data_IF_747495696051
#
_entry.id   IF_747495696051
#
_cell.length_a   1.000
_cell.length_b   1.000
_cell.length_c   1.000
_cell.angle_alpha   90.00
_cell.angle_beta   90.00
_cell.angle_gamma   90.00
#
_symmetry.space_group_name_H-M   'P 1'
#
loop_
_entity.id
_entity.type
_entity.pdbx_description
1 polymer ?
#
# COMPACT_ATOMS: atom_id res chain seq x y z
N UNK A 1 2.74 -14.15 9.98
CA UNK A 1 3.23 -12.77 8.90
C UNK A 1 3.36 -11.64 9.88
N UNK A 2 4.60 -11.14 10.17
CA UNK A 2 4.40 -9.23 10.07
C UNK A 2 4.64 -8.39 9.74
N UNK A 3 3.53 -7.60 9.24
CA UNK A 3 3.65 -6.76 8.05
C UNK A 3 3.29 -5.07 9.09
N UNK A 4 4.15 -4.62 8.52
CA UNK A 4 4.39 -3.13 8.44
C UNK A 4 4.17 -2.15 7.85
N UNK A 5 2.93 -1.65 7.56
CA UNK A 5 2.30 -0.60 7.03
C UNK A 5 3.26 0.81 7.12
N UNK A 6 4.22 1.43 6.48
CA UNK A 6 4.93 2.83 6.43
C UNK A 6 4.48 3.86 5.71
N UNK A 7 4.08 4.83 6.21
CA UNK A 7 3.47 6.17 5.68
C UNK A 7 2.12 7.04 6.11
N UNK A 8 1.48 7.77 5.01
CA UNK A 8 0.90 8.41 5.80
C UNK A 8 -0.38 8.39 6.34
N UNK A 9 -1.19 9.07 6.98
CA UNK A 9 -2.34 8.97 7.08
C UNK A 9 -3.14 10.44 6.70
N UNK A 10 -4.52 10.53 6.29
CA UNK A 10 -5.20 11.40 6.20
C UNK A 10 -6.59 11.02 7.08
N UNK A 11 -7.30 11.88 7.04
CA UNK A 11 -8.98 11.95 6.95
C UNK A 11 -9.65 11.84 5.88
N UNK A 12 -10.41 11.23 5.32
CA UNK A 12 -11.16 11.26 4.14
C UNK A 12 -12.58 11.70 4.31
N UNK A 13 -12.93 13.67 4.04
CA UNK A 13 -14.01 13.90 4.25
C UNK A 13 -14.98 13.70 3.12
N UNK A 14 -16.35 13.41 3.32
CA UNK A 14 -17.25 13.69 2.46
C UNK A 14 -18.33 15.12 2.68
N UNK A 15 -18.46 15.62 2.48
CA UNK A 15 -18.74 16.93 1.86
C UNK A 15 -20.18 16.63 2.58
N UNK A 16 -20.98 16.12 1.30
CA UNK A 16 -22.70 15.75 0.72
C UNK A 16 -22.74 15.15 2.06
N UNK A 17 -22.21 14.05 2.69
CA UNK A 17 -22.56 12.95 4.17
C UNK A 17 -22.37 13.79 5.51
N UNK A 18 -21.34 14.79 5.16
CA UNK A 18 -20.57 15.24 6.15
C UNK A 18 -19.61 14.20 7.29
N UNK A 19 -19.53 13.28 6.62
CA UNK A 19 -19.08 11.85 7.25
C UNK A 19 -17.06 12.46 6.94
N UNK A 20 -16.50 11.47 8.49
CA UNK A 20 -14.78 11.79 8.40
C UNK A 20 -13.96 10.02 8.57
N UNK A 21 -14.22 9.84 7.44
CA UNK A 21 -13.26 8.27 7.96
C UNK A 21 -11.83 8.17 7.82
N UNK A 22 -11.03 7.69 8.82
CA UNK A 22 -9.60 7.24 8.33
C UNK A 22 -9.29 6.54 6.88
N UNK A 23 -8.20 7.45 6.62
CA UNK A 23 -7.57 6.96 5.14
C UNK A 23 -5.98 6.84 5.14
N UNK A 24 -5.59 7.25 3.90
CA UNK A 24 -3.99 7.05 3.79
C UNK A 24 -3.95 5.64 3.69
N UNK A 25 -2.58 5.88 2.14
CA UNK A 25 -2.53 3.92 1.68
C UNK A 25 -2.12 3.69 3.08
N UNK A 26 -0.85 3.59 3.91
CA UNK A 26 -0.36 2.91 4.81
C UNK A 26 -1.59 2.39 5.89
N UNK A 27 -2.15 3.00 6.17
CA UNK A 27 -3.61 2.91 7.23
C UNK A 27 -3.91 2.08 6.38
N UNK A 28 -4.82 1.93 5.34
CA UNK A 28 -5.44 1.27 4.76
C UNK A 28 -4.91 -0.12 4.57
N UNK A 29 -3.74 -0.24 4.04
CA UNK A 29 -2.77 -1.24 4.24
C UNK A 29 -2.78 -2.26 5.68
N UNK A 30 -2.24 -1.77 6.52
CA UNK A 30 -2.65 -2.41 8.05
C UNK A 30 -3.51 -2.38 8.17
N UNK A 31 -4.99 -2.17 8.14
CA UNK A 31 -6.08 -2.70 8.78
C UNK A 31 -6.52 -3.56 7.99
N UNK A 32 -6.28 -3.83 6.29
CA UNK A 32 -6.66 -4.99 5.89
C UNK A 32 -5.71 -5.93 5.76
N UNK A 33 -3.98 -5.90 6.18
CA UNK A 33 -3.58 -6.63 6.67
C UNK A 33 -4.07 -7.53 8.10
N UNK A 34 -3.94 -7.02 9.22
CA UNK A 34 -4.93 -7.07 10.24
C UNK A 34 -5.84 -8.08 10.17
N UNK A 35 -7.11 -7.59 9.30
CA UNK A 35 -8.20 -8.46 9.04
C UNK A 35 -7.60 -9.79 8.10
N UNK A 36 -7.04 -10.09 7.80
CA UNK A 36 -6.53 -11.07 6.73
C UNK A 36 -5.45 -12.17 7.78
N UNK A 37 -5.64 -11.36 9.24
CA UNK A 37 -4.71 -12.19 10.02
C UNK A 37 -3.28 -12.17 10.46
N UNK A 38 -3.03 -11.18 9.27
CA UNK A 38 -1.74 -10.83 9.41
C UNK A 38 -1.19 -10.13 10.88
N UNK A 39 -0.41 -10.40 11.60
CA UNK A 39 0.64 -9.33 12.60
C UNK A 39 0.74 -8.02 11.89
N UNK A 40 -0.57 -6.98 12.22
CA UNK A 40 -0.33 -5.52 11.28
C UNK A 40 0.43 -4.56 12.23
N UNK A 41 1.33 -3.94 11.94
CA UNK A 41 2.27 -2.62 12.73
C UNK A 41 1.77 -1.26 11.21
N UNK A 42 1.36 -0.36 11.93
CA UNK A 42 1.26 1.07 11.67
C UNK A 42 2.56 2.14 12.12
N UNK A 43 2.96 2.12 10.88
CA UNK A 43 4.02 2.93 11.23
C UNK A 43 4.15 4.57 10.73
N UNK A 44 3.46 5.24 11.38
CA UNK A 44 3.85 6.71 10.43
C UNK A 44 3.44 7.80 11.83
N UNK A 45 3.90 9.10 11.44
CA UNK A 45 3.37 10.28 12.07
C UNK A 45 2.20 10.36 12.53
N UNK A 46 1.55 10.43 13.60
CA UNK A 46 0.06 10.60 14.05
C UNK A 46 0.20 12.40 14.63
N UNK A 47 -0.94 13.57 14.50
CA UNK A 47 -1.21 14.32 15.08
C UNK A 47 -1.12 14.11 16.72
N UNK A 48 -1.81 15.23 17.20
CA UNK A 48 -2.76 15.19 18.72
C UNK A 48 -3.78 15.89 18.77
N UNK A 49 -4.39 15.95 17.15
CA UNK A 49 -5.87 16.77 16.74
C UNK A 49 -7.06 15.53 16.86
N UNK A 50 -8.55 15.68 17.54
CA UNK A 50 -9.39 15.32 17.39
C UNK A 50 -9.49 13.92 15.93
N UNK A 51 -8.76 14.54 14.55
CA UNK A 51 -8.95 13.95 13.36
C UNK A 51 -7.98 12.82 13.58
N UNK A 52 -6.71 12.89 14.09
CA UNK A 52 -5.64 11.78 14.89
C UNK A 52 -6.67 10.77 15.36
N UNK A 53 -7.54 11.12 16.71
CA UNK A 53 -7.96 10.23 17.49
C UNK A 53 -8.68 9.47 16.86
N UNK A 54 -9.25 9.52 15.51
CA UNK A 54 -10.27 9.23 14.49
C UNK A 54 -9.40 7.79 14.08
N UNK A 55 -8.33 8.45 13.38
CA UNK A 55 -7.52 7.43 12.85
C UNK A 55 -7.01 6.51 13.68
N UNK A 56 -6.16 7.06 14.85
CA UNK A 56 -5.66 6.26 15.98
C UNK A 56 -6.61 4.90 16.46
N UNK A 57 -7.96 5.49 16.91
CA UNK A 57 -9.13 4.63 17.56
C UNK A 57 -9.18 3.33 16.05
N UNK A 58 -9.12 3.66 15.05
CA UNK A 58 -9.78 2.66 13.79
C UNK A 58 -8.44 2.05 13.44
N UNK A 59 -7.32 2.28 13.78
CA UNK A 59 -6.23 0.99 14.00
C UNK A 59 -5.91 0.27 15.03
N UNK A 60 -6.34 0.74 16.49
CA UNK A 60 -6.78 -0.04 17.43
C UNK A 60 -7.89 -1.21 17.53
N UNK A 61 -8.96 -0.49 16.72
CA UNK A 61 -10.00 -1.25 16.93
C UNK A 61 -9.98 -2.71 15.92
N UNK A 62 -9.42 -2.00 14.31
CA UNK A 62 -9.06 -3.53 13.91
C UNK A 62 -7.36 -3.66 14.12
N UNK A 63 -7.21 -4.00 15.57
CA UNK A 63 -6.09 -4.86 15.96
C UNK A 63 -4.59 -4.54 14.85
N UNK A 64 -4.80 -3.62 14.71
CA UNK A 64 -3.37 -2.79 14.48
C UNK A 64 -1.86 -2.20 15.15
N UNK A 65 -0.86 -2.34 15.31
CA UNK A 65 -0.42 -2.06 16.72
C UNK A 65 0.25 -0.84 15.99
N UNK A 66 0.36 0.12 16.63
CA UNK A 66 0.80 1.35 16.84
C UNK A 66 1.78 2.31 18.43
N UNK A 67 2.33 1.19 18.35
CA UNK A 67 3.02 1.42 19.80
C UNK A 67 4.04 2.38 19.23
N UNK A 68 4.43 2.11 18.16
CA UNK A 68 6.18 2.65 17.64
C UNK A 68 5.71 3.98 17.03
N UNK A 69 4.34 4.68 16.63
CA UNK A 69 4.34 5.77 16.14
C UNK A 69 4.29 6.89 16.92
N UNK A 70 5.04 8.05 16.84
CA UNK A 70 5.38 9.16 17.42
C UNK A 70 4.28 10.16 17.22
N UNK A 71 3.76 10.07 18.32
CA UNK A 71 2.31 11.54 17.94
C UNK A 71 3.13 12.73 18.22
N UNK A 72 2.89 13.78 17.14
CA UNK A 72 3.68 15.02 17.53
C UNK A 72 2.74 15.90 17.90
N UNK A 73 2.73 16.52 19.27
CA UNK A 73 2.51 17.79 20.20
C UNK A 73 2.12 18.61 19.48
N UNK A 74 0.91 19.70 19.16
CA UNK A 74 0.39 21.02 18.33
C UNK A 74 0.55 20.73 16.82
N UNK A 75 0.41 19.28 16.57
CA UNK A 75 0.36 19.37 14.93
C UNK A 75 -1.16 18.35 14.46
N UNK A 76 -2.05 18.83 13.20
CA UNK A 76 -2.72 18.57 12.80
C UNK A 76 -2.80 17.51 11.66
N UNK A 77 -3.74 16.59 11.66
CA UNK A 77 -3.93 15.88 10.49
C UNK A 77 -4.39 16.18 8.99
N UNK A 78 -4.19 15.36 7.73
CA UNK A 78 -4.37 15.75 6.57
C UNK A 78 -5.68 15.44 6.90
N UNK A 79 -6.61 16.13 6.07
CA UNK A 79 -7.73 16.23 5.56
C UNK A 79 -7.57 15.93 4.11
N UNK A 80 -8.83 15.27 3.35
CA UNK A 80 -8.84 15.38 2.21
C UNK A 80 -10.25 15.49 1.74
N UNK A 81 -10.87 16.09 1.09
CA UNK A 81 -12.28 16.90 0.96
C UNK A 81 -12.76 16.25 -0.48
N UNK A 82 -13.75 15.42 -0.44
CA UNK A 82 -14.52 14.73 -1.80
C UNK A 82 -16.10 14.94 -1.76
N UNK A 83 -16.27 14.93 -2.68
CA UNK A 83 -18.21 15.22 -3.00
C UNK A 83 -18.45 13.70 -3.80
N UNK A 84 -19.31 13.43 -3.35
CA UNK A 84 -19.76 12.03 -4.16
C UNK A 84 -21.09 12.84 -5.08
N UNK A 85 -20.94 12.43 -6.64
CA UNK A 85 -22.14 12.75 -7.29
C UNK A 85 -22.11 11.54 -8.60
N UNK A 86 -23.72 10.96 -8.30
CA UNK A 86 -23.70 9.87 -8.67
C UNK A 86 -22.92 8.97 -8.55
N UNK A 87 -22.52 8.34 -7.56
CA UNK A 87 -21.65 7.24 -6.77
C UNK A 87 -20.45 7.78 -7.88
N UNK A 88 -19.95 8.93 -8.30
CA UNK A 88 -18.15 9.13 -9.03
C UNK A 88 -18.03 10.26 -7.63
N UNK A 89 -16.59 10.04 -7.40
CA UNK A 89 -15.98 11.04 -6.10
C UNK A 89 -15.56 11.92 -7.47
N UNK A 90 -15.90 13.31 -6.53
CA UNK A 90 -14.96 14.65 -6.96
C UNK A 90 -14.13 14.85 -6.14
N UNK A 91 -13.03 15.11 -6.15
CA UNK A 91 -12.01 15.73 -5.13
C UNK A 91 -11.83 16.97 -4.82
N UNK A 92 -12.52 17.34 -3.64
CA UNK A 92 -12.46 19.55 -3.83
C UNK A 92 -10.62 19.63 -3.05
N UNK A 93 -10.35 19.29 -2.30
CA UNK A 93 -9.16 20.32 -1.65
C UNK A 93 -8.06 19.23 -0.76
N UNK A 94 -7.44 19.43 -0.54
CA UNK A 94 -6.62 18.45 0.35
C UNK A 94 -5.99 20.04 1.57
N UNK A 95 -6.64 20.46 2.51
CA UNK A 95 -6.28 20.48 3.71
C UNK A 95 -4.90 20.03 4.42
N UNK A 96 -3.49 20.21 4.11
CA UNK A 96 -2.22 19.67 4.81
C UNK A 96 -2.26 19.62 5.95
N UNK A 97 -2.17 18.85 6.86
CA UNK A 97 -1.83 19.07 8.49
C UNK A 97 -0.51 19.11 8.36
N UNK A 98 -0.14 19.26 9.68
CA UNK A 98 0.96 19.90 10.22
C UNK A 98 2.51 18.65 10.81
N UNK A 99 1.19 17.39 11.09
CA UNK A 99 1.39 15.88 11.49
C UNK A 99 2.26 15.65 10.26
N UNK A 100 2.59 16.00 8.88
CA UNK A 100 2.84 15.51 7.82
C UNK A 100 3.31 16.77 7.18
N UNK A 101 4.74 17.04 7.19
CA UNK A 101 5.46 18.70 6.76
C UNK A 101 6.17 17.94 6.24
N UNK A 102 6.78 16.73 6.34
CA UNK A 102 7.97 16.63 5.13
C UNK A 102 7.92 14.84 5.31
N UNK A 103 8.74 13.99 4.99
CA UNK A 103 9.57 13.00 4.85
C UNK A 103 9.07 12.32 5.98
N UNK A 104 8.41 11.29 6.26
CA UNK A 104 9.01 10.64 7.43
C UNK A 104 10.33 10.16 8.50
N UNK A 105 10.30 10.84 8.98
CA UNK A 105 11.77 10.95 10.11
C UNK A 105 11.65 9.04 11.05
N UNK A 106 12.88 8.31 10.39
CA UNK A 106 13.01 7.30 10.91
C UNK A 106 13.93 6.97 12.16
N UNK A 107 13.73 6.72 13.04
CA UNK A 107 14.04 6.72 14.18
C UNK A 107 15.60 5.62 14.10
N UNK A 108 16.58 5.63 14.93
CA UNK A 108 16.88 4.06 15.23
C UNK A 108 15.97 3.17 15.78
N UNK A 109 15.31 3.36 16.82
CA UNK A 109 13.97 2.44 17.10
C UNK A 109 13.08 1.86 16.69
N UNK A 110 12.41 2.62 15.59
CA UNK A 110 11.68 2.59 14.13
C UNK A 110 12.34 1.46 13.25
N UNK A 111 13.56 1.94 12.96
CA UNK A 111 14.89 1.54 12.24
C UNK A 111 14.71 -0.26 12.68
N UNK A 112 14.82 -0.40 13.68
CA UNK A 112 15.74 -1.64 14.75
C UNK A 112 14.00 -2.80 14.26
N UNK A 113 12.47 -1.71 14.46
CA UNK A 113 11.21 -2.36 14.54
C UNK A 113 10.91 -2.78 12.78
N UNK A 114 11.52 -2.01 11.74
CA UNK A 114 11.52 -2.01 10.27
C UNK A 114 12.13 -3.34 10.39
N UNK A 115 13.24 -3.61 10.78
CA UNK A 115 14.09 -5.54 10.62
C UNK A 115 13.66 -6.26 11.23
N UNK A 116 12.11 -6.16 11.61
CA UNK A 116 11.42 -7.65 12.60
C UNK A 116 10.17 -8.14 11.55
N UNK A 117 9.93 -7.29 10.37
CA UNK A 117 8.94 -7.22 9.38
C UNK A 117 9.16 -8.39 8.60
N UNK A 118 8.25 -9.00 8.02
CA UNK A 118 8.43 -9.84 6.96
C UNK A 118 8.11 -8.83 5.42
N UNK A 119 7.28 -8.19 5.70
CA UNK A 119 6.91 -6.87 5.01
C UNK A 119 6.87 -6.07 5.22
N UNK A 120 7.25 -4.87 4.23
CA UNK A 120 6.93 -3.51 4.58
C UNK A 120 6.27 -3.12 3.13
N UNK A 121 4.95 -2.26 3.78
CA UNK A 121 4.41 -1.52 2.42
C UNK A 121 4.85 0.01 2.78
N UNK A 122 5.07 0.46 1.87
CA UNK A 122 5.37 2.09 1.34
C UNK A 122 4.40 2.74 0.40
N UNK A 123 4.22 3.95 0.09
CA UNK A 123 3.43 4.37 -1.03
C UNK A 123 4.46 5.79 -1.48
N UNK A 124 4.44 6.41 -2.23
CA UNK A 124 4.59 7.63 -3.01
C UNK A 124 4.18 8.48 -1.70
N UNK A 125 2.97 8.50 -1.29
CA UNK A 125 2.48 9.78 -0.44
C UNK A 125 3.64 9.53 0.82
N UNK A 126 3.74 8.29 1.25
CA UNK A 126 4.74 8.31 2.46
C UNK A 126 5.74 9.44 2.68
N UNK A 127 6.11 9.84 1.27
CA UNK A 127 7.48 10.69 1.09
C UNK A 127 9.05 9.65 1.64
N UNK A 128 9.09 8.48 0.93
CA UNK A 128 9.92 7.52 1.49
C UNK A 128 10.87 8.13 2.01
N UNK A 129 11.69 8.36 3.01
CA UNK A 129 12.86 8.93 3.49
C UNK A 129 14.27 8.20 3.16
N UNK A 130 15.20 9.22 3.01
CA UNK A 130 16.38 8.68 1.90
C UNK A 130 17.17 7.72 2.96
N UNK A 131 17.04 7.54 4.47
CA UNK A 131 17.39 6.75 5.23
C UNK A 131 17.00 5.09 4.60
N UNK A 132 15.64 5.07 4.19
CA UNK A 132 15.17 3.52 4.30
C UNK A 132 15.92 2.98 2.15
N UNK A 133 15.71 3.89 1.98
CA UNK A 133 16.68 3.98 0.20
C UNK A 133 17.87 2.87 0.33
N UNK A 134 18.71 3.66 0.95
CA UNK A 134 20.34 2.77 1.40
C UNK A 134 20.44 1.50 2.08
N UNK A 135 19.63 1.11 2.95
CA UNK A 135 19.62 0.34 4.01
C UNK A 135 18.84 -1.17 3.23
N UNK A 136 20.03 -1.84 2.83
CA UNK A 136 18.97 -3.65 2.99
C UNK A 136 18.03 -4.34 4.25
N UNK A 137 17.15 -3.43 3.98
CA UNK A 137 15.53 -4.78 5.28
C UNK A 137 16.06 -5.82 4.58
N UNK A 138 16.04 -7.35 5.90
CA UNK A 138 15.52 -8.50 5.72
C UNK A 138 14.26 -8.63 5.09
N UNK A 139 13.53 -7.75 4.98
CA UNK A 139 11.97 -7.90 4.61
C UNK A 139 11.84 -7.89 3.11
N UNK A 140 10.66 -8.21 2.88
CA UNK A 140 10.11 -7.88 1.23
C UNK A 140 9.88 -6.55 1.26
N UNK A 141 10.07 -5.61 0.48
CA UNK A 141 9.91 -4.15 0.77
C UNK A 141 8.89 -3.98 -1.06
N UNK A 142 7.50 -3.66 -0.34
CA UNK A 142 6.68 -3.31 -1.68
C UNK A 142 6.22 -2.06 -1.71
N UNK A 143 6.24 -1.78 -2.53
CA UNK A 143 6.04 -0.10 -2.57
C UNK A 143 4.80 0.19 -4.20
N UNK A 144 3.95 1.09 -3.51
CA UNK A 144 3.10 2.08 -4.09
C UNK A 144 3.49 3.36 -4.77
N UNK A 145 3.28 3.29 -6.26
CA UNK A 145 4.07 4.38 -6.93
C UNK A 145 2.46 5.03 -7.57
N UNK A 146 1.58 4.83 -7.30
CA UNK A 146 -0.04 5.14 -7.27
C UNK A 146 -0.30 5.70 -9.26
N UNK A 147 -0.74 6.39 -9.13
CA UNK A 147 -1.63 6.79 -10.66
C UNK A 147 -0.42 8.10 -11.38
N UNK A 148 -0.14 8.78 -10.27
CA UNK A 148 0.73 9.71 -10.83
C UNK A 148 1.93 9.96 -11.68
N UNK A 149 1.76 10.55 -12.93
CA UNK A 149 3.01 10.50 -13.59
C UNK A 149 4.58 10.77 -12.74
N UNK A 150 4.14 12.37 -11.97
CA UNK A 150 5.27 13.03 -10.96
C UNK A 150 6.14 11.55 -10.74
N UNK A 151 5.64 10.16 -10.38
CA UNK A 151 6.32 9.29 -9.27
C UNK A 151 6.69 8.49 -10.30
N UNK A 152 6.81 8.67 -11.91
CA UNK A 152 6.92 7.41 -13.25
C UNK A 152 8.32 8.26 -13.92
N UNK A 153 9.00 9.08 -13.53
CA UNK A 153 10.17 9.55 -13.82
C UNK A 153 11.64 8.77 -13.25
N UNK A 154 12.15 8.59 -14.39
CA UNK A 154 13.47 8.18 -13.91
C UNK A 154 14.38 8.30 -12.98
N UNK A 155 14.58 9.85 -13.11
CA UNK A 155 15.06 10.56 -11.43
C UNK A 155 14.24 9.92 -9.65
N UNK A 156 12.95 9.94 -10.26
CA UNK A 156 12.50 9.26 -8.87
C UNK A 156 12.44 7.78 -8.82
N UNK A 157 12.27 7.54 -9.93
CA UNK A 157 13.17 5.30 -10.04
C UNK A 157 14.42 5.17 -9.48
N UNK A 158 15.52 6.39 -9.63
CA UNK A 158 16.83 6.11 -9.32
C UNK A 158 16.49 6.59 -7.58
N UNK A 159 16.14 6.97 -6.73
CA UNK A 159 15.79 7.28 -5.59
C UNK A 159 15.51 6.38 -5.13
N UNK A 160 14.35 5.61 -5.32
CA UNK A 160 13.52 4.28 -4.52
C UNK A 160 13.37 2.93 -4.89
N UNK A 161 13.99 2.93 -5.95
CA UNK A 161 14.10 1.74 -6.71
C UNK A 161 15.30 0.44 -6.27
N UNK A 162 16.51 0.81 -5.68
CA UNK A 162 17.34 0.17 -5.04
C UNK A 162 17.16 -0.70 -4.09
N UNK A 163 15.39 -0.29 -3.21
CA UNK A 163 15.10 -1.04 -2.01
C UNK A 163 14.08 -1.62 -1.82
N UNK A 164 13.66 -2.09 -3.41
CA UNK A 164 12.49 -2.13 -3.60
C UNK A 164 12.06 -3.62 -4.04
N UNK A 165 11.17 -4.63 -3.36
CA UNK A 165 11.25 -6.13 -4.42
C UNK A 165 10.05 -5.80 -5.26
N UNK A 166 9.07 -5.28 -4.70
CA UNK A 166 7.84 -5.20 -5.30
C UNK A 166 7.33 -3.23 -5.84
N UNK A 167 7.36 -3.42 -6.89
CA UNK A 167 6.33 -2.15 -7.15
C UNK A 167 4.80 -2.08 -8.20
N UNK A 168 4.01 -1.29 -7.15
CA UNK A 168 2.69 -1.16 -7.64
C UNK A 168 2.40 0.03 -8.19
N UNK A 169 1.58 -0.19 -9.41
CA UNK A 169 0.88 0.90 -10.00
C UNK A 169 -0.36 0.81 -10.68
N UNK A 170 -1.15 2.09 -10.07
CA UNK A 170 -2.66 2.17 -10.85
C UNK A 170 -2.66 2.82 -11.94
N UNK A 171 -3.04 2.17 -13.24
CA UNK A 171 -2.98 2.09 -14.63
C UNK A 171 -4.33 2.39 -15.11
N UNK A 172 -4.32 3.00 -16.00
CA UNK A 172 -5.42 2.87 -17.47
C UNK A 172 -5.62 1.36 -17.84
N UNK A 173 -6.42 1.10 -18.43
CA UNK A 173 -6.61 -0.23 -19.07
C UNK A 173 -5.46 -0.39 -20.35
N UNK A 174 -4.03 -0.94 -19.91
CA UNK A 174 -3.17 -1.31 -21.90
C UNK A 174 -3.14 -3.20 -22.06
N UNK A 175 -2.38 -2.63 -23.05
CA UNK A 175 -2.29 -4.49 -23.65
C UNK A 175 -0.90 -5.06 -22.51
N UNK A 176 -0.23 -6.06 -22.97
CA UNK A 176 0.81 -6.56 -22.57
C UNK A 176 2.22 -5.97 -22.90
N UNK A 177 1.95 -5.66 -24.18
CA UNK A 177 3.20 -5.17 -24.98
C UNK A 177 3.73 -3.00 -24.48
N UNK A 178 2.48 -2.96 -24.12
CA UNK A 178 2.45 -1.05 -23.25
C UNK A 178 2.76 -1.64 -21.82
N UNK A 179 2.68 -2.33 -20.85
CA UNK A 179 2.92 -2.92 -19.80
C UNK A 179 4.48 -3.48 -19.62
N UNK A 180 5.14 -4.43 -20.42
CA UNK A 180 6.39 -4.45 -20.85
C UNK A 180 7.37 -3.21 -20.78
N UNK A 181 6.50 -2.44 -21.72
CA UNK A 181 7.65 -1.04 -21.68
C UNK A 181 7.15 0.08 -20.08
N UNK A 182 6.65 -0.37 -19.38
CA UNK A 182 6.16 0.60 -18.51
C UNK A 182 7.02 -0.73 -17.45
N UNK A 183 7.08 -1.65 -17.07
CA UNK A 183 8.00 -2.47 -16.40
C UNK A 183 9.60 -2.31 -16.98
N UNK A 184 9.69 -2.08 -18.03
CA UNK A 184 11.76 -2.13 -18.36
C UNK A 184 12.40 -1.35 -17.28
N UNK A 185 11.94 -0.26 -17.03
CA UNK A 185 12.81 0.93 -16.36
C UNK A 185 13.13 0.76 -15.06
N UNK A 186 11.85 0.07 -14.17
CA UNK A 186 11.79 -0.94 -12.56
C UNK A 186 12.90 -2.13 -12.88
N UNK A 187 12.54 -2.93 -13.80
CA UNK A 187 13.51 -3.99 -13.81
C UNK A 187 14.77 -3.53 -14.02
N UNK A 188 15.54 -2.83 -15.04
CA UNK A 188 16.91 -2.46 -14.76
C UNK A 188 16.94 -1.97 -13.34
N UNK A 189 16.33 -1.49 -12.84
CA UNK A 189 17.06 -1.11 -11.33
C UNK A 189 16.49 -2.22 -10.43
N UNK A 190 16.62 -2.97 -10.54
CA UNK A 190 16.52 -4.00 -9.97
C UNK A 190 14.93 -4.65 -9.10
N UNK A 191 14.39 -3.87 -9.44
CA UNK A 191 12.58 -4.00 -9.18
C UNK A 191 12.25 -5.65 -9.92
N UNK A 192 12.04 -6.88 -8.72
CA UNK A 192 11.63 -8.07 -9.29
C UNK A 192 10.62 -8.25 -9.80
N UNK A 193 9.77 -7.52 -9.06
CA UNK A 193 7.98 -8.01 -9.61
C UNK A 193 7.78 -6.56 -9.57
N UNK A 194 6.59 -6.33 -10.28
CA UNK A 194 5.72 -5.22 -10.96
C UNK A 194 4.20 -5.80 -11.34
N UNK A 195 3.83 -5.00 -10.34
CA UNK A 195 1.98 -5.14 -10.34
C UNK A 195 1.47 -4.24 -10.85
N UNK A 196 0.35 -4.14 -11.78
CA UNK A 196 -0.41 -2.80 -12.47
C UNK A 196 -1.91 -3.47 -12.15
N UNK A 197 -2.29 -2.69 -11.53
CA UNK A 197 -3.98 -2.80 -11.03
C UNK A 197 -4.60 -1.56 -12.59
N UNK A 198 -5.65 -2.21 -12.94
CA UNK A 198 -6.32 -1.55 -14.67
C UNK A 198 -7.44 -1.30 -13.73
N UNK A 199 -8.05 -1.21 -12.57
CA UNK A 199 -9.87 -1.21 -12.14
C UNK A 199 -10.19 -2.50 -12.66
N UNK A 200 -11.61 -2.07 -13.43
CA UNK A 200 -12.49 -3.18 -14.30
C UNK A 200 -11.75 -3.98 -15.17
N UNK A 201 -10.84 -2.98 -15.66
CA UNK A 201 -9.29 -4.34 -16.89
C UNK A 201 -8.98 -5.26 -16.27
N UNK A 202 -8.93 -5.37 -14.95
CA UNK A 202 -7.80 -6.32 -14.16
C UNK A 202 -6.44 -5.80 -13.45
N UNK A 203 -5.74 -7.12 -13.69
CA UNK A 203 -4.23 -6.50 -13.22
C UNK A 203 -3.48 -7.21 -14.18
N UNK A 204 -1.93 -6.84 -13.92
CA UNK A 204 -1.17 -7.11 -14.59
C UNK A 204 -0.04 -7.59 -13.63
N UNK A 205 0.73 -8.82 -13.57
CA UNK A 205 1.96 -8.75 -12.81
C UNK A 205 3.31 -9.39 -14.03
N UNK A 206 4.44 -8.83 -13.95
CA UNK A 206 6.01 -8.50 -14.29
C UNK A 206 6.39 -8.96 -13.37
N UNK A 207 6.75 -10.75 -13.54
CA UNK A 207 8.19 -11.19 -12.61
C UNK A 207 9.76 -11.37 -13.62
N UNK A 208 10.12 -10.09 -13.81
CA UNK A 208 11.79 -10.08 -14.30
C UNK A 208 11.12 -9.80 -16.01
N UNK A 209 10.01 -9.42 -16.56
CA UNK A 209 10.14 -9.60 -17.69
C UNK A 209 8.93 -10.69 -18.36
N UNK A 210 8.45 -11.40 -17.42
CA UNK A 210 7.47 -12.66 -17.69
C UNK A 210 6.35 -12.41 -17.21
N UNK A 211 5.55 -11.73 -18.15
CA UNK A 211 3.50 -11.47 -17.80
C UNK A 211 2.43 -12.39 -17.33
N UNK A 212 1.81 -12.59 -16.49
CA UNK A 212 0.94 -12.63 -15.77
C UNK A 212 -0.21 -11.63 -16.40
N UNK A 213 -1.24 -12.57 -16.79
CA UNK A 213 -2.47 -11.12 -16.47
C UNK A 213 -3.54 -12.13 -15.53
N UNK A 214 -4.50 -11.14 -15.13
CA UNK A 214 -6.07 -11.80 -14.40
C UNK A 214 -6.98 -10.93 -15.19
N UNK A 215 -8.28 -11.12 -15.09
CA UNK A 215 -9.21 -10.65 -15.21
C UNK A 215 -9.90 -10.41 -13.63
N UNK A 216 -10.42 -9.25 -13.46
CA UNK A 216 -11.43 -8.82 -12.17
C UNK A 216 -12.73 -9.13 -12.33
N UNK A 217 -13.02 -10.33 -11.46
CA UNK A 217 -14.63 -10.37 -10.87
C UNK A 217 -15.10 -9.18 -10.43
N UNK A 218 -16.38 -8.84 -11.21
CA UNK A 218 -16.96 -7.03 -11.36
C UNK A 218 -17.77 -7.70 -10.22
N UNK A 219 -17.35 -6.30 -8.63
CA UNK A 219 -18.31 -6.39 -7.72
C UNK A 219 -19.09 -5.14 -7.61
N UNK A 220 -20.88 -4.87 -7.64
CA UNK A 220 -21.35 -3.86 -7.32
C UNK A 220 -21.04 -2.89 -5.95
N UNK A 221 -19.40 -2.11 -6.20
CA UNK A 221 -19.40 -1.54 -4.77
C UNK A 221 -19.56 -0.15 -4.76
N UNK A 222 -19.85 0.05 -3.40
CA UNK A 222 -20.67 1.73 -2.76
C UNK A 222 -19.69 2.74 -2.87
N UNK A 223 -18.27 2.09 -2.87
CA UNK A 223 -17.27 3.13 -2.40
C UNK A 223 -16.44 2.17 -3.11
N UNK A 224 -15.42 2.78 -3.80
CA UNK A 224 -14.05 1.68 -4.23
C UNK A 224 -12.50 2.36 -3.65
N UNK A 225 -12.63 3.33 -2.34
CA UNK A 225 -11.56 3.73 -2.01
C UNK A 225 -10.65 2.54 -0.68
N UNK A 226 -9.32 2.45 -1.32
CA UNK A 226 -9.00 1.40 -0.79
C UNK A 226 -8.38 0.28 -1.40
N UNK A 227 -9.42 -0.13 -2.82
CA UNK A 227 -9.62 -1.03 -3.29
C UNK A 227 -8.23 -1.41 -3.61
N UNK A 228 -6.74 -0.60 -4.21
CA UNK A 228 -5.83 -0.98 -4.76
C UNK A 228 -5.15 -0.92 -3.55
N UNK A 229 -5.23 -1.03 -2.06
CA UNK A 229 -4.37 -0.96 -1.11
C UNK A 229 -4.54 -2.20 -0.55
N UNK A 230 -5.71 -3.06 -0.72
CA UNK A 230 -6.17 -4.46 -0.21
C UNK A 230 -5.63 -5.07 -1.30
N UNK A 231 -5.77 -4.89 -2.65
CA UNK A 231 -5.37 -5.94 -3.96
C UNK A 231 -4.40 -6.83 -4.00
N UNK A 232 -2.96 -6.39 -3.55
CA UNK A 232 -2.16 -6.72 -3.64
C UNK A 232 -1.85 -7.27 -2.42
N UNK A 233 -2.55 -7.29 -0.96
CA UNK A 233 -1.90 -8.22 -0.15
C UNK A 233 -2.07 -9.37 -0.17
N UNK A 234 -3.15 -10.43 -0.70
CA UNK A 234 -3.22 -11.96 -1.28
C UNK A 234 -1.98 -12.21 -2.00
N UNK A 235 -1.27 -11.39 -2.82
CA UNK A 235 0.10 -11.70 -3.53
C UNK A 235 1.01 -11.65 -2.65
N UNK A 236 1.14 -10.43 -1.79
CA UNK A 236 2.32 -10.29 -0.70
C UNK A 236 2.27 -11.32 -0.01
N UNK A 237 1.07 -12.05 0.67
CA UNK A 237 1.03 -12.73 1.67
C UNK A 237 1.82 -14.27 0.49
N UNK A 238 1.28 -14.32 -0.52
CA UNK A 238 2.22 -15.68 -0.89
C UNK A 238 3.26 -15.61 -1.24
N UNK A 239 3.68 -14.18 -1.87
CA UNK A 239 4.97 -13.94 -1.82
C UNK A 239 6.28 -13.95 -1.01
N UNK A 240 5.55 -13.50 0.25
CA UNK A 240 6.56 -13.90 1.83
C UNK A 240 6.20 -15.01 2.22
N UNK A 241 5.68 -16.14 2.11
CA UNK A 241 5.57 -17.37 1.66
C UNK A 241 6.41 -18.36 0.66
N UNK A 242 6.71 -17.86 -0.08
CA UNK A 242 7.18 -18.45 -1.00
C UNK A 242 8.94 -17.96 -1.08
N UNK A 243 9.08 -16.77 -0.30
CA UNK A 243 10.28 -16.66 -0.07
C UNK A 243 11.28 -17.10 0.81
N UNK A 244 10.49 -17.00 2.23
CA UNK A 244 10.83 -18.01 3.12
C UNK A 244 10.92 -19.26 3.27
N UNK A 245 10.08 -20.00 2.16
CA UNK A 245 9.98 -21.61 2.07
C UNK A 245 11.43 -21.63 1.33
N UNK A 246 11.77 -21.06 0.26
CA UNK A 246 13.31 -20.57 -0.35
C UNK A 246 14.32 -20.78 0.48
N UNK A 247 14.47 -19.98 1.55
CA UNK A 247 15.42 -20.05 2.50
C UNK A 247 15.76 -21.33 3.22
N UNK A 248 14.51 -22.56 3.37
CA UNK A 248 14.82 -23.71 3.87
C UNK A 248 14.75 -24.89 2.82
N UNK A 249 14.93 -24.34 1.52
CA UNK A 249 14.98 -25.49 0.24
C UNK A 249 15.90 -24.99 -0.96
N UNK A 250 16.97 -25.21 -0.83
CA UNK A 250 17.75 -25.12 -1.73
C UNK A 250 16.55 -25.90 -2.97
N UNK A 251 16.20 -25.93 -3.78
CA UNK A 251 15.94 -26.64 -5.20
C UNK A 251 14.37 -26.23 -5.97
N UNK A 252 14.48 -25.80 -7.08
CA UNK A 252 13.97 -26.07 -7.96
C UNK A 252 12.58 -25.22 -8.64
N UNK A 253 12.70 -24.31 -8.99
CA UNK A 253 11.66 -23.22 -9.98
C UNK A 253 10.81 -24.27 -10.89
N UNK A 254 9.93 -24.40 -10.48
CA UNK A 254 8.91 -24.83 -11.45
C UNK A 254 7.26 -24.82 -10.74
N UNK A 255 6.71 -24.18 -11.42
CA UNK A 255 5.32 -23.77 -11.25
C UNK A 255 4.40 -23.71 -10.04
N UNK A 256 4.42 -21.81 -10.06
CA UNK A 256 3.65 -21.48 -9.38
C UNK A 256 1.88 -21.59 -9.74
N UNK A 257 1.61 -22.76 -8.89
CA UNK A 257 -0.05 -23.33 -8.72
C UNK A 257 -0.61 -22.61 -7.60
N UNK A 258 -0.41 -21.81 -7.11
CA UNK A 258 -0.39 -21.22 -5.48
C UNK A 258 -1.63 -20.50 -5.84
N UNK A 259 -2.08 -19.99 -7.18
CA UNK A 259 -3.81 -19.33 -7.63
C UNK A 259 -4.75 -19.74 -7.32
N UNK A 260 -5.02 -20.87 -7.21
CA UNK A 260 -6.40 -21.76 -6.96
C UNK A 260 -7.05 -22.25 -5.86
N UNK A 261 -6.10 -21.69 -4.60
CA UNK A 261 -6.00 -21.63 -2.76
C UNK A 261 -6.87 -21.12 -2.22
N UNK A 262 -6.81 -20.03 -2.91
CA UNK A 262 -7.63 -18.66 -1.92
C UNK A 262 -9.11 -18.29 -2.96
N UNK A 263 -10.19 -18.88 -2.06
CA UNK A 263 -11.75 -18.36 -2.37
C UNK A 263 -11.71 -16.94 -1.66
N UNK A 264 -11.11 -16.30 -1.33
CA UNK A 264 -10.88 -14.93 -0.95
C UNK A 264 -11.94 -13.84 -1.88
N UNK A 265 -11.80 -14.21 -2.90
CA UNK A 265 -12.63 -13.16 -3.67
C UNK A 265 -14.06 -12.30 -3.48
N UNK A 266 -14.49 -13.35 -2.65
CA UNK A 266 -15.86 -13.16 -2.75
C UNK A 266 -15.96 -12.12 -1.18
N UNK A 267 -14.96 -11.86 -0.31
CA UNK A 267 -14.93 -11.75 1.27
C UNK A 267 -14.50 -10.15 1.30
N UNK A 268 -13.90 -10.18 0.48
CA UNK A 268 -13.11 -8.54 0.62
C UNK A 268 -14.08 -7.28 0.10
N UNK A 269 -15.24 -7.65 -0.77
CA UNK A 269 -16.05 -6.60 -0.76
C UNK A 269 -17.12 -6.65 -0.40
N UNK A 270 -17.81 -7.25 0.44
CA UNK A 270 -18.73 -6.72 1.36
C UNK A 270 -19.22 -5.67 1.18
N UNK A 271 -19.91 -4.78 0.77
CA UNK A 271 -20.60 -3.66 1.19
C UNK A 271 -19.74 -2.52 1.63
N UNK A 272 -19.34 -2.12 0.76
CA UNK A 272 -19.25 -0.41 0.40
C UNK A 272 -18.35 0.45 1.36
N UNK A 273 -17.30 0.67 1.90
CA UNK A 273 -16.44 1.58 2.66
C UNK A 273 -15.76 0.58 3.55
N UNK A 274 -14.58 0.66 3.32
CA UNK A 274 -13.34 0.15 3.97
C UNK A 274 -13.59 0.21 5.71
N UNK A 275 -14.56 1.21 6.58
CA UNK A 275 -14.61 1.93 7.26
C UNK A 275 -16.37 1.26 8.02
N UNK A 276 -16.89 0.63 7.32
CA UNK A 276 -18.55 0.23 8.21
C UNK A 276 -18.48 -0.95 8.11
#
# INVERSE_FOLDING_TARGET
MKLIALGDNVIDYYHNTQECFPGGNAVNVAVHAARLGAQAEYLGSLGDDNMAHIVEKALQENGVDISHCPVLQGRTTKVCSYDVVNGERSFLEVITGESWTGPLQITAQELDELKTADLIVSSCNAKMPEQMAVQALPAVFAYDFGEKEKYRTDAYYDEVCHSIDLAMLSCKPMDKAAFAELCAPLHRRGVVHVLATMGAAGQMLSVQGKIVEKTTQMVEASDTMGAGDSCCLPLLAVYCGVAKGKAHAGAGASGCTGCRAAGLGTQLYGTGRLWL
#
